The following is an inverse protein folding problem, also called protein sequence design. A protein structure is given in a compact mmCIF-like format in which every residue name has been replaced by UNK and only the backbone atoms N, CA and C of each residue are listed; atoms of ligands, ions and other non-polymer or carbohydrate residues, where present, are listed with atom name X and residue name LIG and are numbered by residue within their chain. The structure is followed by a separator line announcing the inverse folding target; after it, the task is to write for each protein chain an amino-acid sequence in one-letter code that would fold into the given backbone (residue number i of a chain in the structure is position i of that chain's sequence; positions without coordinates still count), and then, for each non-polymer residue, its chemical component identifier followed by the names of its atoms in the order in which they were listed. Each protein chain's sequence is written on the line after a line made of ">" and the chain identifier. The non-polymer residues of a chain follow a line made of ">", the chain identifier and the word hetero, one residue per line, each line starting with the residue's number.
data_IF_100043842229
#
_entry.id   IF_100043842229
#
_cell.length_a   1.000
_cell.length_b   1.000
_cell.length_c   1.000
_cell.angle_alpha   90.00
_cell.angle_beta   90.00
_cell.angle_gamma   90.00
#
_symmetry.space_group_name_H-M   'P 1'
#
loop_
_entity.id
_entity.type
_entity.pdbx_description
1 polymer ?
#
# COMPACT_ATOMS: atom_id res chain seq x y z
N UNK A 1 6.08 18.99 13.88
CA UNK A 1 6.28 17.57 12.92
C UNK A 1 7.11 17.77 11.98
N UNK A 2 8.26 17.02 11.36
CA UNK A 2 9.31 17.16 10.21
C UNK A 2 8.45 17.39 9.38
N UNK A 3 9.20 17.90 8.41
CA UNK A 3 8.48 18.21 6.91
C UNK A 3 8.54 16.57 6.16
N UNK A 4 9.33 16.25 6.50
CA UNK A 4 9.06 14.56 6.22
C UNK A 4 7.65 14.00 6.38
N UNK A 5 6.96 14.19 7.55
CA UNK A 5 5.54 13.94 8.45
C UNK A 5 4.50 14.55 7.64
N UNK A 6 4.74 15.59 7.34
CA UNK A 6 4.08 16.32 6.42
C UNK A 6 3.24 15.69 5.72
N UNK A 7 4.92 15.44 4.72
CA UNK A 7 4.97 14.85 3.15
C UNK A 7 3.98 13.55 2.91
N UNK A 8 4.79 12.68 3.83
CA UNK A 8 3.77 11.24 4.12
C UNK A 8 2.37 11.26 4.08
N UNK A 9 1.87 12.34 5.29
CA UNK A 9 0.69 12.52 5.52
C UNK A 9 -0.17 13.04 3.70
N UNK A 10 0.56 14.11 3.37
CA UNK A 10 -0.47 14.55 2.55
C UNK A 10 0.15 13.74 1.10
N UNK A 11 1.11 12.61 0.98
CA UNK A 11 1.06 11.50 0.24
C UNK A 11 -0.38 11.00 0.41
N UNK A 12 -0.48 9.91 1.47
CA UNK A 12 -1.07 9.21 2.00
C UNK A 12 -3.00 9.80 1.28
N UNK A 13 -3.05 11.05 1.92
CA UNK A 13 -4.68 11.79 1.59
C UNK A 13 -4.72 12.04 0.31
N UNK A 14 -3.57 12.27 -0.47
CA UNK A 14 -3.89 12.50 -1.97
C UNK A 14 -3.97 11.31 -2.40
N UNK A 15 -3.50 9.79 -2.14
CA UNK A 15 -3.64 8.48 -2.49
C UNK A 15 -5.29 7.88 -2.45
N UNK A 16 -5.48 8.51 -1.13
CA UNK A 16 -6.94 7.73 -0.90
C UNK A 16 -7.65 8.86 -0.88
N UNK A 17 -7.53 10.49 -1.31
CA UNK A 17 -8.65 11.10 -1.33
C UNK A 17 -10.19 11.09 -2.60
N UNK A 18 -9.38 10.40 -3.90
CA UNK A 18 -10.21 10.33 -4.84
C UNK A 18 -11.01 8.75 -4.78
N UNK A 19 -11.02 8.07 -4.24
CA UNK A 19 -12.01 7.35 -3.31
C UNK A 19 -13.17 7.58 -2.41
N UNK A 20 -12.78 8.82 -1.73
CA UNK A 20 -13.56 9.38 -0.51
C UNK A 20 -15.00 9.84 -1.46
N UNK A 21 -14.22 10.97 -2.90
CA UNK A 21 -15.03 12.18 -2.83
C UNK A 21 -15.64 11.68 -4.44
N UNK A 22 -15.14 10.57 -5.60
CA UNK A 22 -15.39 10.03 -6.38
C UNK A 22 -16.05 8.62 -6.41
N UNK A 23 -17.58 8.37 -6.13
CA UNK A 23 -18.69 7.40 -6.52
C UNK A 23 -17.56 6.78 -8.06
N UNK A 24 -17.86 7.31 -8.93
CA UNK A 24 -17.61 7.10 -10.58
C UNK A 24 -15.43 5.77 -10.20
N UNK A 25 -14.62 6.59 -9.62
CA UNK A 25 -13.51 6.08 -9.07
C UNK A 25 -14.11 4.89 -8.12
N UNK A 26 -14.58 5.13 -7.24
CA UNK A 26 -14.61 3.63 -6.61
C UNK A 26 -15.67 2.47 -6.94
N UNK A 27 -16.78 3.03 -7.76
CA UNK A 27 -17.12 1.71 -8.19
C UNK A 27 -16.06 0.99 -9.39
N UNK A 28 -15.47 2.51 -10.01
CA UNK A 28 -14.43 1.55 -11.24
C UNK A 28 -13.45 0.60 -10.32
N UNK A 29 -13.06 1.17 -9.45
CA UNK A 29 -11.97 0.21 -8.10
C UNK A 29 -12.65 -1.23 -8.12
N UNK A 30 -13.93 -1.15 -7.39
CA UNK A 30 -14.49 -2.36 -7.11
C UNK A 30 -14.53 -2.88 -8.08
N UNK A 31 -15.34 -2.89 -9.71
CA UNK A 31 -15.09 -3.58 -10.83
C UNK A 31 -13.89 -4.27 -11.30
N UNK A 32 -12.74 -3.31 -11.14
CA UNK A 32 -11.30 -3.93 -11.47
C UNK A 32 -10.80 -4.87 -10.27
N UNK A 33 -11.31 -4.68 -8.94
CA UNK A 33 -11.26 -5.85 -7.82
C UNK A 33 -11.78 -7.16 -8.28
N UNK A 34 -13.00 -6.88 -8.73
CA UNK A 34 -13.69 -8.30 -9.03
C UNK A 34 -13.13 -9.02 -10.14
N UNK A 35 -12.53 -8.08 -11.08
CA UNK A 35 -12.13 -8.97 -12.26
C UNK A 35 -10.84 -9.66 -11.74
N UNK A 36 -9.92 -8.56 -11.31
CA UNK A 36 -8.31 -8.67 -11.15
C UNK A 36 -7.88 -9.02 -9.92
N UNK A 37 -8.51 -9.61 -8.82
CA UNK A 37 -8.59 -10.14 -7.74
C UNK A 37 -7.22 -10.00 -7.12
N UNK A 38 -6.39 -11.06 -7.85
CA UNK A 38 -5.39 -11.34 -7.33
C UNK A 38 -3.58 -10.18 -7.45
N UNK A 39 -3.80 -9.22 -8.92
CA UNK A 39 -3.31 -8.50 -9.33
C UNK A 39 -3.50 -7.07 -7.92
N UNK A 40 -5.02 -7.06 -7.66
CA UNK A 40 -5.64 -6.17 -6.67
C UNK A 40 -4.72 -6.49 -5.31
N UNK A 41 -5.00 -7.69 -5.08
CA UNK A 41 -3.75 -8.24 -3.59
C UNK A 41 -2.49 -7.63 -3.35
N UNK A 42 -1.57 -7.88 -4.69
CA UNK A 42 -0.55 -7.77 -5.27
C UNK A 42 -0.53 -6.53 -4.92
N UNK A 43 -1.12 -5.70 -5.10
CA UNK A 43 -1.20 -3.67 -5.40
C UNK A 43 -1.29 -3.37 -3.79
N UNK A 44 -2.19 -3.42 -3.31
CA UNK A 44 -2.89 -3.50 -1.84
C UNK A 44 -1.98 -3.56 -0.83
N UNK A 45 -1.24 -5.33 -1.12
CA UNK A 45 -0.22 -5.59 0.15
C UNK A 45 0.99 -4.60 0.09
N UNK A 46 1.48 -4.34 -1.37
CA UNK A 46 2.92 -3.63 -2.21
C UNK A 46 2.58 -2.57 -1.51
N UNK A 47 1.59 -1.74 -1.57
CA UNK A 47 1.57 -0.20 -0.94
C UNK A 47 1.47 -0.50 0.35
N UNK A 48 0.11 -1.20 1.16
CA UNK A 48 -0.36 -0.88 2.32
C UNK A 48 1.37 -1.30 3.51
N UNK A 49 1.68 -2.07 3.04
CA UNK A 49 2.54 -2.78 3.98
C UNK A 49 3.89 -2.23 4.02
N UNK A 50 4.32 -1.70 2.99
CA UNK A 50 5.42 -0.54 2.32
C UNK A 50 5.26 0.83 3.45
N UNK A 51 3.77 0.96 3.14
CA UNK A 51 3.48 1.97 4.13
C UNK A 51 3.46 2.20 5.88
N UNK A 52 3.11 1.25 5.96
CA UNK A 52 3.21 0.61 7.72
C UNK A 52 4.35 0.05 8.18
N UNK A 53 5.51 -0.47 7.04
CA UNK A 53 6.94 -0.48 7.42
C UNK A 53 7.11 1.06 7.73
N UNK A 54 6.85 1.99 7.04
CA UNK A 54 7.83 2.95 6.62
C UNK A 54 7.00 3.71 7.96
N UNK A 55 6.44 3.72 8.14
CA UNK A 55 5.68 4.23 9.42
C UNK A 55 6.58 4.01 10.84
N UNK A 56 6.51 1.96 10.81
CA UNK A 56 7.25 1.31 11.96
C UNK A 56 8.42 1.91 12.38
N UNK A 57 9.52 2.26 10.55
CA UNK A 57 10.72 2.40 11.37
C UNK A 57 10.44 4.50 11.45
N UNK A 58 9.64 5.16 11.23
CA UNK A 58 9.48 6.51 11.91
C UNK A 58 9.40 6.53 13.39
N UNK A 59 8.75 5.58 14.07
CA UNK A 59 8.20 5.37 14.96
C UNK A 59 9.67 4.89 15.84
N UNK A 60 10.08 4.08 14.90
CA UNK A 60 11.46 3.29 16.51
C UNK A 60 12.34 3.83 15.73
N UNK A 61 12.25 4.81 14.51
CA UNK A 61 14.55 5.43 14.24
C UNK A 61 13.67 6.84 14.33
N UNK A 62 12.87 7.36 14.08
CA UNK A 62 13.01 8.99 13.68
C UNK A 62 12.77 9.19 12.33
N UNK A 63 13.02 8.02 11.12
CA UNK A 63 13.67 8.04 9.72
C UNK A 63 12.39 7.56 9.14
N UNK A 64 12.06 7.56 7.77
CA UNK A 64 10.96 6.88 7.21
C UNK A 64 11.55 6.52 6.11
N UNK A 65 13.04 6.25 5.76
CA UNK A 65 13.95 5.49 5.22
C UNK A 65 14.98 4.88 5.82
N UNK A 66 15.33 3.49 5.58
CA UNK A 66 16.36 3.44 5.97
C UNK A 66 16.90 2.75 4.25
N UNK A 67 18.58 3.22 4.10
CA UNK A 67 19.14 3.09 2.92
C UNK A 67 19.41 1.55 2.68
N UNK A 68 19.89 0.56 3.36
CA UNK A 68 20.29 -0.68 3.14
C UNK A 68 19.53 -2.09 1.81
N UNK A 69 17.77 -1.95 1.92
CA UNK A 69 17.03 -2.44 1.12
C UNK A 69 16.38 -1.81 0.24
N UNK A 70 16.73 -0.25 0.58
CA UNK A 70 15.34 0.62 -0.98
C UNK A 70 14.22 0.45 -0.13
N UNK A 71 12.84 0.90 -1.31
CA UNK A 71 11.89 1.03 -1.04
C UNK A 71 11.42 -0.21 -2.25
N UNK A 72 11.73 -0.07 -3.62
CA UNK A 72 11.03 -1.14 -4.65
C UNK A 72 11.28 -2.37 -4.04
N UNK A 73 12.28 -3.05 -3.86
CA UNK A 73 12.12 -4.29 -3.23
C UNK A 73 11.36 -4.67 -2.11
N UNK A 74 10.83 -3.78 -1.45
CA UNK A 74 10.19 -4.57 0.06
C UNK A 74 8.49 -3.98 -0.81
N UNK A 75 8.38 -3.44 -1.93
CA UNK A 75 7.34 -3.37 -2.03
C UNK A 75 6.99 -5.00 -2.95
N UNK A 76 7.77 -4.94 -3.81
CA UNK A 76 7.60 -6.41 -4.10
C UNK A 76 7.62 -7.76 -3.54
N UNK A 77 8.54 -7.53 -2.62
CA UNK A 77 8.46 -8.88 -1.73
C UNK A 77 6.86 -8.83 -0.95
N UNK A 78 6.60 -7.82 -0.36
CA UNK A 78 4.96 -7.32 0.46
C UNK A 78 3.72 -7.69 -0.94
N UNK A 79 3.73 -6.90 -2.07
CA UNK A 79 3.12 -8.00 -3.18
C UNK A 79 3.02 -9.32 -3.76
N UNK A 80 4.25 -10.00 -3.53
CA UNK A 80 3.90 -11.24 -3.35
C UNK A 80 3.17 -12.07 -2.96
N UNK A 81 3.85 -11.86 -1.47
CA UNK A 81 2.83 -11.83 0.12
C UNK A 81 1.41 -11.45 -0.31
N UNK A 82 1.25 -10.77 -1.06
CA UNK A 82 -0.21 -10.45 -1.04
C UNK A 82 -0.83 -11.43 -1.83
N UNK A 83 -0.31 -11.65 -2.97
CA UNK A 83 -0.17 -12.71 -3.90
C UNK A 83 -0.72 -14.34 -3.39
N UNK A 84 0.24 -14.58 -2.60
CA UNK A 84 -0.03 -15.78 -1.75
C UNK A 84 -1.09 -15.78 -0.66
N UNK A 85 -1.18 -14.70 -0.24
CA UNK A 85 -2.19 -14.92 0.87
C UNK A 85 -3.70 -14.99 0.12
N UNK A 86 -4.09 -14.32 -1.30
CA UNK A 86 -5.40 -14.47 -2.21
C UNK A 86 -5.60 -15.65 -2.77
N UNK A 87 -4.22 -16.38 -3.05
CA UNK A 87 -4.17 -17.33 -3.34
C UNK A 87 -5.03 -18.73 -2.23
N UNK A 88 -4.14 -18.56 -1.01
CA UNK A 88 -4.80 -19.34 0.21
C UNK A 88 -5.97 -19.10 0.76
N UNK A 89 -6.76 -17.50 0.39
CA UNK A 89 -7.56 -17.57 0.77
C UNK A 89 -9.07 -17.94 0.01
N UNK A 90 -8.67 -18.70 -0.94
CA UNK A 90 -9.44 -18.69 -2.37
C UNK A 90 -9.69 -20.33 -2.14
N UNK A 91 -8.75 -20.70 -1.24
CA UNK A 91 -8.57 -22.24 -1.18
C UNK A 91 -9.86 -22.85 0.02
N UNK A 92 -10.09 -21.76 0.65
CA UNK A 92 -11.33 -22.47 1.52
C UNK A 92 -12.49 -21.76 1.34
#
# INVERSE_FOLDING_TARGET
>A
MKKSDILFFLFVIALFLPFFISDTIYEWYKSFNAIHGMVMSFVKFAILATLGEMLGLRISTGVYHNKTFGIIPRMVIWGVLGVLLAIAAKKK
#
